data_IF_656661106006
#
_entry.id   IF_656661106006
#
_cell.length_a   1.000
_cell.length_b   1.000
_cell.length_c   1.000
_cell.angle_alpha   90.00
_cell.angle_beta   90.00
_cell.angle_gamma   90.00
#
_symmetry.space_group_name_H-M   'P 1'
#
loop_
_entity.id
_entity.type
_entity.pdbx_description
1 polymer ?
#
# COMPACT_ATOMS: atom_id res chain seq x y z
N UNK A 1 22.23 19.08 73.63
CA UNK A 1 22.94 18.89 75.06
C UNK A 1 23.87 18.34 74.55
N UNK A 2 24.87 18.81 75.42
CA UNK A 2 26.02 18.25 75.43
C UNK A 2 27.07 18.62 74.35
N UNK A 3 27.61 19.64 74.46
CA UNK A 3 29.05 20.28 75.70
C UNK A 3 29.93 19.34 75.38
N UNK A 4 31.52 19.69 75.83
CA UNK A 4 32.08 20.62 76.17
C UNK A 4 33.65 20.65 75.75
N UNK A 5 34.21 21.55 75.57
CA UNK A 5 35.62 21.79 75.98
C UNK A 5 36.51 21.01 74.90
N UNK A 6 37.36 21.44 73.95
CA UNK A 6 38.92 22.68 74.74
C UNK A 6 40.00 22.23 74.86
N UNK A 7 40.63 22.49 74.11
CA UNK A 7 42.10 22.28 74.39
C UNK A 7 43.07 23.63 73.09
N UNK A 8 43.89 24.44 74.09
CA UNK A 8 44.99 25.34 73.49
C UNK A 8 45.92 24.36 73.30
N UNK A 9 47.19 24.22 72.21
CA UNK A 9 48.43 24.45 72.42
C UNK A 9 48.76 25.35 71.29
N UNK A 10 49.88 26.11 72.10
CA UNK A 10 50.63 27.25 70.87
C UNK A 10 52.22 25.80 70.98
N UNK A 11 52.67 25.86 69.63
CA UNK A 11 53.24 24.94 69.38
C UNK A 11 54.74 25.72 68.09
N UNK A 12 55.82 25.81 68.13
CA UNK A 12 56.35 26.61 68.12
C UNK A 12 56.95 26.32 66.80
N UNK A 13 57.11 27.46 65.65
CA UNK A 13 57.67 27.48 64.34
C UNK A 13 59.45 27.37 64.52
N UNK A 14 59.45 25.86 64.30
CA UNK A 14 60.73 25.27 63.49
C UNK A 14 60.82 25.65 62.21
N UNK A 15 61.39 26.46 61.92
CA UNK A 15 61.83 27.09 60.49
C UNK A 15 62.96 25.46 59.84
N UNK A 16 62.49 24.03 59.26
CA UNK A 16 62.98 23.28 58.41
C UNK A 16 63.59 23.58 56.83
N UNK A 17 64.53 23.81 56.67
CA UNK A 17 65.07 24.16 55.37
C UNK A 17 64.20 23.37 54.22
N UNK A 18 64.09 24.73 53.02
CA UNK A 18 63.78 24.19 52.08
C UNK A 18 64.49 23.13 50.94
N UNK A 19 64.59 22.07 51.28
CA UNK A 19 64.72 21.13 50.30
C UNK A 19 64.22 21.07 48.80
N UNK A 20 64.99 21.82 47.27
CA UNK A 20 64.40 21.90 46.76
C UNK A 20 63.41 20.93 46.02
N UNK A 21 62.01 21.14 45.92
CA UNK A 21 61.08 20.64 45.06
C UNK A 21 61.34 19.99 43.87
N UNK A 22 61.80 18.67 43.61
CA UNK A 22 61.90 17.61 42.91
C UNK A 22 60.81 17.85 41.51
N UNK A 23 60.71 18.98 40.62
CA UNK A 23 59.45 19.17 39.70
C UNK A 23 59.09 17.81 39.61
N UNK A 24 57.89 17.89 40.06
CA UNK A 24 57.15 16.87 39.79
C UNK A 24 56.83 15.89 38.32
N UNK A 25 57.75 15.13 38.13
CA UNK A 25 57.87 14.62 36.62
C UNK A 25 56.30 14.17 36.14
N UNK A 26 56.38 15.51 34.91
CA UNK A 26 54.79 15.72 34.25
C UNK A 26 53.88 13.90 34.34
N UNK A 27 53.61 13.16 34.58
CA UNK A 27 52.68 12.14 34.00
C UNK A 27 52.50 12.51 32.83
N UNK A 28 52.96 11.67 31.54
CA UNK A 28 52.49 11.56 30.62
C UNK A 28 51.34 11.15 30.67
N UNK A 29 50.11 12.05 30.02
CA UNK A 29 48.78 11.32 29.51
C UNK A 29 48.22 10.05 29.60
N UNK A 30 48.14 9.42 30.31
CA UNK A 30 47.65 8.01 29.80
C UNK A 30 46.42 8.01 28.61
N UNK A 31 47.39 7.32 27.50
CA UNK A 31 46.56 7.27 26.69
C UNK A 31 45.17 6.12 27.33
N UNK A 32 44.37 6.51 26.44
CA UNK A 32 43.04 6.16 26.88
C UNK A 32 42.80 5.21 25.94
N UNK A 33 42.45 3.94 26.43
CA UNK A 33 42.52 2.71 25.69
C UNK A 33 40.86 2.61 24.75
N UNK A 34 41.33 2.17 23.50
CA UNK A 34 40.14 2.48 22.32
C UNK A 34 39.26 1.09 22.87
N UNK A 35 37.64 1.86 22.77
CA UNK A 35 36.97 1.12 23.08
C UNK A 35 36.11 0.75 21.55
N UNK A 36 36.03 -0.91 21.53
CA UNK A 36 35.00 -1.02 20.40
C UNK A 36 33.65 -0.85 20.77
N UNK A 37 32.89 -1.13 19.67
CA UNK A 37 31.30 -1.56 19.39
C UNK A 37 30.51 -2.11 18.46
N UNK A 38 30.31 -3.14 18.74
CA UNK A 38 29.66 -4.48 17.83
C UNK A 38 28.49 -3.86 17.30
N UNK A 39 28.75 -3.44 15.57
CA UNK A 39 27.57 -3.04 15.16
C UNK A 39 26.22 -3.99 14.76
N UNK A 40 26.33 -5.29 15.14
CA UNK A 40 25.14 -6.15 15.26
C UNK A 40 24.85 -6.55 16.79
N UNK A 41 25.50 -6.54 17.46
CA UNK A 41 24.99 -6.61 18.98
C UNK A 41 24.98 -5.81 19.85
N UNK A 42 25.30 -4.44 19.61
CA UNK A 42 25.40 -3.22 19.98
C UNK A 42 26.45 -3.56 21.15
N UNK A 43 26.95 -4.43 21.96
CA UNK A 43 28.13 -5.07 22.86
C UNK A 43 29.45 -4.28 22.84
N UNK A 44 29.77 -3.31 23.81
CA UNK A 44 30.89 -2.89 23.47
C UNK A 44 32.15 -2.99 24.75
N UNK A 45 33.27 -2.90 24.67
CA UNK A 45 34.49 -3.60 24.71
C UNK A 45 35.58 -2.86 24.74
N UNK A 46 36.83 -2.83 25.81
CA UNK A 46 37.56 -2.46 25.23
C UNK A 46 38.67 -3.86 24.80
N UNK A 47 39.76 -2.59 24.07
CA UNK A 47 40.69 -3.42 23.53
C UNK A 47 41.58 -4.18 24.67
N UNK A 48 42.54 -5.48 24.50
CA UNK A 48 43.48 -6.31 24.97
C UNK A 48 44.72 -5.51 24.37
N UNK A 49 45.65 -5.70 25.22
CA UNK A 49 47.16 -5.64 24.77
C UNK A 49 47.25 -6.75 23.93
N UNK A 50 48.01 -6.26 22.48
CA UNK A 50 48.69 -7.72 21.96
C UNK A 50 50.06 -8.10 22.77
N UNK A 51 50.12 -9.29 22.98
CA UNK A 51 51.34 -9.33 23.62
C UNK A 51 52.36 -9.77 22.24
N UNK A 52 52.10 -9.62 21.18
CA UNK A 52 52.85 -9.64 20.06
C UNK A 52 53.64 -8.58 19.40
N UNK A 53 53.61 -7.88 19.42
CA UNK A 53 54.65 -6.74 18.84
C UNK A 53 55.82 -6.43 19.69
N UNK A 54 56.94 -7.19 19.56
CA UNK A 54 58.43 -6.43 19.45
C UNK A 54 58.73 -5.22 19.04
N UNK A 55 58.04 -4.65 18.40
CA UNK A 55 58.41 -2.94 18.28
C UNK A 55 57.55 -1.73 19.16
N UNK A 56 58.03 -1.30 19.56
CA UNK A 56 57.93 -0.07 20.28
C UNK A 56 56.54 0.73 19.94
N UNK A 57 55.40 0.21 19.26
CA UNK A 57 53.98 0.86 19.00
C UNK A 57 52.97 0.28 19.99
N UNK A 58 52.33 0.97 20.73
CA UNK A 58 51.36 0.82 21.60
C UNK A 58 49.83 0.06 20.35
N UNK A 59 50.10 -1.09 19.58
CA UNK A 59 49.31 -1.27 18.82
C UNK A 59 48.12 -2.46 19.36
N UNK A 60 47.05 -2.19 19.45
CA UNK A 60 45.90 -2.53 19.92
C UNK A 60 45.08 -3.17 18.83
N UNK A 61 45.45 -4.99 18.97
CA UNK A 61 44.80 -6.19 17.77
C UNK A 61 43.47 -5.96 17.77
N UNK A 62 42.94 -5.38 16.54
CA UNK A 62 41.31 -5.01 16.21
C UNK A 62 40.91 -7.03 16.50
N UNK A 63 40.06 -7.25 17.59
CA UNK A 63 39.27 -8.86 17.15
C UNK A 63 38.95 -9.60 16.39
N UNK A 64 39.31 -10.67 15.59
CA UNK A 64 38.57 -11.23 14.65
C UNK A 64 36.88 -11.49 14.68
N UNK A 65 36.51 -11.42 16.29
CA UNK A 65 35.04 -12.15 16.38
C UNK A 65 34.43 -11.36 17.74
N UNK A 66 33.20 -10.64 17.29
CA UNK A 66 32.20 -10.09 18.41
C UNK A 66 32.21 -11.14 20.05
N UNK A 67 33.18 -10.57 20.92
CA UNK A 67 32.82 -11.07 22.19
C UNK A 67 31.29 -11.34 22.60
N UNK A 68 30.33 -10.27 22.38
CA UNK A 68 28.86 -10.48 22.71
C UNK A 68 28.32 -11.34 21.85
N UNK A 69 28.10 -11.25 20.29
CA UNK A 69 27.47 -12.39 19.76
C UNK A 69 28.08 -13.38 18.49
N UNK A 70 29.39 -13.30 19.07
CA UNK A 70 30.43 -14.02 18.38
C UNK A 70 30.19 -13.98 16.43
N UNK A 71 29.68 -12.88 16.07
CA UNK A 71 29.70 -12.43 15.15
C UNK A 71 30.74 -12.08 14.41
N UNK A 72 31.47 -12.40 13.09
CA UNK A 72 32.17 -12.11 12.20
C UNK A 72 32.29 -10.81 11.50
N UNK A 73 30.72 -10.64 11.30
CA UNK A 73 30.42 -8.95 10.34
C UNK A 73 30.66 -7.75 11.64
N UNK A 74 31.52 -7.52 13.04
CA UNK A 74 30.79 -6.93 14.18
C UNK A 74 31.48 -5.76 13.73
N UNK A 75 32.36 -5.83 12.67
CA UNK A 75 32.99 -4.31 12.89
C UNK A 75 33.18 -3.69 11.33
N UNK A 76 32.91 -4.40 10.34
CA UNK A 76 32.60 -4.02 8.88
C UNK A 76 31.43 -3.00 8.65
N UNK A 77 31.85 -1.91 7.85
CA UNK A 77 31.14 -0.89 7.51
C UNK A 77 29.86 -1.05 6.52
N UNK A 78 29.68 -1.95 6.08
CA UNK A 78 28.95 -2.11 5.09
C UNK A 78 27.37 -2.98 5.56
N UNK A 79 27.59 -3.37 6.74
CA UNK A 79 26.86 -4.56 7.46
C UNK A 79 25.46 -3.47 7.54
N UNK A 80 24.64 -4.42 7.22
CA UNK A 80 22.58 -3.47 7.35
C UNK A 80 22.06 -4.32 8.21
N UNK A 81 21.96 -4.08 9.33
CA UNK A 81 20.21 -4.71 9.40
C UNK A 81 19.01 -4.79 8.50
N UNK A 82 18.82 -6.01 8.83
CA UNK A 82 17.33 -6.19 7.40
C UNK A 82 16.56 -6.88 7.68
N UNK A 83 15.36 -6.32 7.98
CA UNK A 83 14.10 -7.39 8.33
C UNK A 83 13.01 -7.51 7.27
N UNK A 84 12.33 -9.50 7.50
CA UNK A 84 11.78 -9.46 6.22
C UNK A 84 10.80 -9.05 6.64
N UNK A 85 9.72 -8.76 5.97
CA UNK A 85 8.50 -7.85 5.74
C UNK A 85 7.35 -8.81 5.62
N UNK A 86 7.85 -9.81 5.85
CA UNK A 86 6.86 -11.31 5.54
C UNK A 86 6.62 -12.02 7.14
N UNK A 87 7.72 -12.44 7.69
CA UNK A 87 7.75 -13.12 8.74
C UNK A 87 8.42 -12.23 10.02
N UNK A 88 8.94 -10.88 9.56
CA UNK A 88 9.42 -10.15 10.97
C UNK A 88 10.28 -10.26 11.63
N UNK A 89 11.24 -11.38 10.75
CA UNK A 89 12.62 -11.85 11.39
C UNK A 89 13.85 -11.32 10.92
N UNK A 90 14.81 -10.67 11.85
CA UNK A 90 15.85 -9.15 11.60
C UNK A 90 17.12 -10.05 11.74
N UNK A 91 17.83 -9.75 11.25
CA UNK A 91 19.30 -10.63 10.59
C UNK A 91 20.43 -9.35 10.05
N UNK A 92 21.83 -9.76 10.11
CA UNK A 92 22.53 -8.62 9.78
C UNK A 92 23.07 -9.11 8.65
N UNK A 93 23.70 -8.49 7.68
CA UNK A 93 24.23 -8.76 6.08
C UNK A 93 24.66 -8.05 5.37
N UNK A 94 26.24 -8.13 4.86
CA UNK A 94 26.82 -7.45 4.08
C UNK A 94 26.27 -7.44 2.54
N UNK A 95 25.72 -8.06 2.37
CA UNK A 95 25.21 -8.43 0.91
C UNK A 95 23.85 -8.15 0.78
N UNK A 96 22.70 -7.85 0.19
CA UNK A 96 21.65 -8.23 -0.35
C UNK A 96 21.13 -9.82 -0.57
N UNK A 97 20.62 -10.21 0.61
CA UNK A 97 20.06 -12.02 0.41
C UNK A 97 19.28 -12.04 -0.35
N UNK A 98 19.62 -13.29 -1.67
CA UNK A 98 18.77 -13.67 -2.26
C UNK A 98 17.22 -14.13 -1.76
N UNK A 99 17.22 -14.96 -0.32
CA UNK A 99 16.24 -14.97 0.91
C UNK A 99 16.32 -14.97 1.65
N UNK A 100 15.15 -14.92 2.70
CA UNK A 100 15.00 -14.24 4.19
C UNK A 100 15.74 -15.78 4.63
N UNK A 101 16.42 -15.72 5.78
CA UNK A 101 17.10 -16.97 6.74
C UNK A 101 15.88 -18.03 6.95
N UNK A 102 15.11 -17.26 7.41
CA UNK A 102 13.61 -17.54 8.81
C UNK A 102 12.87 -18.63 7.59
N UNK A 103 12.10 -17.66 6.95
CA UNK A 103 11.13 -18.02 6.03
C UNK A 103 11.64 -18.85 4.35
N UNK A 104 12.88 -18.19 4.09
CA UNK A 104 13.44 -18.89 2.83
C UNK A 104 12.89 -18.09 1.79
N UNK A 105 11.42 -17.31 1.76
CA UNK A 105 11.20 -16.39 0.97
C UNK A 105 11.93 -15.41 -0.03
N UNK A 106 11.91 -15.67 -1.14
CA UNK A 106 12.79 -14.58 -2.07
C UNK A 106 11.90 -12.98 -2.35
N UNK A 107 11.19 -12.84 -1.62
CA UNK A 107 10.23 -11.49 -1.15
C UNK A 107 10.37 -10.87 -0.18
N UNK A 108 11.47 -11.30 0.39
CA UNK A 108 11.74 -10.85 1.73
C UNK A 108 11.28 -9.31 2.09
N UNK A 109 11.69 -8.51 1.25
CA UNK A 109 12.15 -7.05 1.16
C UNK A 109 10.42 -6.39 0.79
N UNK A 110 9.78 -7.36 0.25
CA UNK A 110 8.29 -7.03 0.39
C UNK A 110 7.24 -7.15 0.79
N UNK A 111 6.23 -6.58 1.32
CA UNK A 111 5.12 -6.88 2.09
C UNK A 111 4.35 -7.54 1.38
N UNK A 112 3.88 -8.45 2.92
CA UNK A 112 2.27 -9.05 2.31
C UNK A 112 1.17 -8.31 1.09
N UNK A 113 1.01 -8.63 0.68
CA UNK A 113 -0.05 -7.88 -0.14
C UNK A 113 -1.51 -8.77 -0.20
N UNK A 114 -2.12 -9.40 1.41
CA UNK A 114 -3.29 -9.79 1.42
C UNK A 114 -4.51 -9.24 1.19
N UNK A 115 -5.15 -10.42 0.49
CA UNK A 115 -6.61 -10.00 -0.49
C UNK A 115 -7.66 -10.70 0.35
N UNK A 116 -8.64 -9.74 0.87
CA UNK A 116 -9.87 -10.31 1.59
C UNK A 116 -10.71 -10.15 0.76
N UNK A 117 -11.86 -11.33 0.80
CA UNK A 117 -12.74 -11.51 -0.22
C UNK A 117 -14.04 -10.82 0.46
N UNK A 118 -14.94 -9.96 0.10
CA UNK A 118 -15.73 -9.12 0.75
C UNK A 118 -16.84 -10.09 0.71
N UNK A 119 -17.43 -11.49 -0.40
CA UNK A 119 -18.13 -11.91 -0.11
C UNK A 119 -18.23 -12.69 0.76
N UNK A 120 -17.37 -13.73 0.72
CA UNK A 120 -16.91 -15.19 1.39
C UNK A 120 -15.98 -14.83 2.96
N UNK A 121 -15.46 -14.13 3.15
CA UNK A 121 -14.51 -13.47 3.72
C UNK A 121 -12.67 -14.02 3.90
N UNK A 122 -12.88 -15.07 2.44
CA UNK A 122 -11.99 -15.86 2.27
C UNK A 122 -10.12 -14.91 2.57
N UNK A 123 -9.30 -15.30 2.65
CA UNK A 123 -8.07 -14.75 3.09
C UNK A 123 -7.21 -15.39 1.96
N UNK A 124 -6.28 -14.33 1.00
CA UNK A 124 -5.21 -14.97 0.72
C UNK A 124 -4.19 -14.13 0.47
N UNK A 125 -2.71 -14.36 -0.17
CA UNK A 125 -1.71 -13.72 -0.54
C UNK A 125 -1.79 -13.80 -1.95
N UNK A 126 -1.39 -12.58 -2.69
CA UNK A 126 -1.27 -12.29 -4.18
C UNK A 126 0.16 -12.63 -4.18
N UNK A 127 0.35 -13.44 -5.31
CA UNK A 127 1.49 -13.99 -5.80
C UNK A 127 1.83 -12.70 -6.95
N UNK A 128 1.14 -12.24 -7.71
CA UNK A 128 1.62 -10.81 -8.63
C UNK A 128 1.47 -9.94 -7.78
N UNK A 129 1.61 -8.29 -8.70
CA UNK A 129 0.64 -6.95 -7.86
C UNK A 129 -0.64 -7.32 -8.25
N UNK A 130 -0.96 -7.83 -9.41
CA UNK A 130 -2.24 -7.41 -10.63
C UNK A 130 -2.85 -8.64 -9.53
N UNK A 131 -3.99 -7.32 -9.13
CA UNK A 131 -5.61 -8.21 -8.67
C UNK A 131 -6.15 -8.69 -9.30
N UNK A 132 -6.24 -10.11 -8.52
CA UNK A 132 -6.91 -11.00 -8.86
C UNK A 132 -8.21 -10.80 -9.65
N UNK A 133 -8.59 -11.42 -10.88
CA UNK A 133 -9.91 -11.17 -11.37
C UNK A 133 -11.02 -11.51 -11.03
N UNK A 134 -11.02 -12.55 -10.02
CA UNK A 134 -12.11 -13.34 -9.33
C UNK A 134 -11.61 -14.07 -7.86
N UNK A 135 -12.03 -14.10 -6.64
CA UNK A 135 -12.07 -15.32 -5.69
C UNK A 135 -12.06 -16.66 -5.94
N UNK A 136 -10.73 -16.61 -5.18
CA UNK A 136 -10.20 -18.33 -5.47
C UNK A 136 -11.19 -18.98 -4.54
N UNK A 137 -11.75 -18.67 -3.58
CA UNK A 137 -12.89 -19.65 -3.19
C UNK A 137 -14.00 -19.39 -3.86
N UNK A 138 -14.75 -18.44 -3.79
CA UNK A 138 -16.30 -18.18 -4.10
C UNK A 138 -16.19 -18.54 -5.86
N UNK A 139 -15.16 -17.84 -6.49
CA UNK A 139 -15.11 -17.60 -7.98
C UNK A 139 -15.80 -16.28 -8.18
N UNK A 140 -16.21 -15.55 -7.50
CA UNK A 140 -16.49 -13.90 -8.16
C UNK A 140 -16.18 -12.86 -8.36
N UNK A 141 -16.34 -12.73 -9.45
CA UNK A 141 -15.80 -11.13 -10.11
C UNK A 141 -15.03 -10.38 -9.22
N UNK A 142 -16.17 -9.61 -8.80
CA UNK A 142 -16.07 -8.72 -8.18
C UNK A 142 -16.17 -8.69 -6.51
N UNK A 143 -14.66 -9.21 -5.93
CA UNK A 143 -14.58 -9.58 -4.42
C UNK A 143 -14.29 -8.64 -3.83
N UNK A 144 -13.25 -7.43 -4.41
CA UNK A 144 -13.23 -6.63 -2.82
C UNK A 144 -13.51 -5.43 -3.19
N UNK A 145 -14.69 -5.37 -3.75
CA UNK A 145 -16.11 -4.19 -3.78
C UNK A 145 -16.72 -4.20 -2.48
N UNK A 146 -17.20 -3.25 -1.50
CA UNK A 146 -18.18 -2.85 -0.44
C UNK A 146 -19.25 -3.75 -0.82
N UNK A 147 -18.97 -4.56 0.63
CA UNK A 147 -20.65 -5.50 0.55
C UNK A 147 -21.15 -4.78 1.78
N UNK A 148 -22.90 -4.69 1.57
CA UNK A 148 -23.66 -4.64 3.05
C UNK A 148 -24.09 -5.69 3.17
N UNK A 149 -24.49 -6.16 4.76
CA UNK A 149 -24.67 -7.66 5.28
C UNK A 149 -26.38 -7.22 4.82
N UNK A 150 -26.83 -8.59 4.63
CA UNK A 150 -28.18 -8.64 4.14
C UNK A 150 -28.83 -9.63 4.75
N UNK A 151 -30.50 -9.65 5.64
CA UNK A 151 -30.90 -10.75 5.90
C UNK A 151 -32.08 -11.07 4.98
N UNK A 152 -32.24 -12.12 4.48
CA UNK A 152 -33.56 -12.77 3.57
C UNK A 152 -34.42 -12.54 4.42
N UNK A 153 -35.78 -11.86 3.82
CA UNK A 153 -36.97 -11.93 4.31
C UNK A 153 -37.77 -13.27 4.52
N UNK A 154 -37.51 -14.07 3.82
CA UNK A 154 -38.23 -15.61 3.44
C UNK A 154 -37.32 -16.33 4.48
N UNK A 155 -36.65 -16.31 4.58
CA UNK A 155 -35.58 -17.51 5.59
C UNK A 155 -34.44 -17.14 6.34
N UNK A 156 -34.56 -15.63 6.74
CA UNK A 156 -33.85 -15.41 8.22
C UNK A 156 -31.85 -15.58 7.43
N UNK A 157 -31.84 -15.90 6.37
CA UNK A 157 -30.27 -16.19 5.97
C UNK A 157 -29.50 -14.84 5.89
N UNK A 158 -28.49 -14.21 7.11
CA UNK A 158 -27.69 -13.01 6.95
C UNK A 158 -26.81 -13.14 5.62
N UNK A 159 -26.57 -12.64 4.39
CA UNK A 159 -25.55 -12.60 3.62
C UNK A 159 -25.57 -11.23 3.09
N UNK A 160 -23.79 -11.25 2.46
CA UNK A 160 -23.27 -9.99 2.04
C UNK A 160 -23.64 -10.06 0.23
N UNK A 161 -24.19 -8.44 -0.12
CA UNK A 161 -24.40 -8.19 -1.31
C UNK A 161 -23.63 -6.91 -2.14
N UNK A 162 -24.00 -6.98 -2.76
CA UNK A 162 -23.39 -5.46 -3.49
C UNK A 162 -24.36 -4.60 -3.16
N UNK A 163 -23.81 -2.90 -3.21
CA UNK A 163 -24.82 -1.89 -2.71
C UNK A 163 -25.35 -1.90 -4.03
N UNK A 164 -26.53 -1.32 -3.91
CA UNK A 164 -27.37 -1.00 -5.97
C UNK A 164 -27.19 -2.38 -6.60
N UNK A 165 -26.98 -3.83 -6.19
CA UNK A 165 -27.63 -4.75 -7.23
C UNK A 165 -28.18 -6.12 -6.60
N UNK A 166 -29.11 -6.13 -7.70
CA UNK A 166 -30.35 -7.72 -7.29
C UNK A 166 -29.20 -8.84 -6.70
N UNK A 167 -29.65 -9.18 -5.56
CA UNK A 167 -29.28 -10.29 -4.65
C UNK A 167 -30.01 -11.45 -5.27
N UNK A 168 -29.49 -12.90 -5.15
CA UNK A 168 -30.55 -14.06 -4.67
C UNK A 168 -29.80 -14.21 -3.74
N UNK A 169 -30.97 -14.68 -2.85
CA UNK A 169 -30.51 -15.59 -0.93
C UNK A 169 -29.93 -16.51 -1.81
N UNK A 170 -28.36 -16.66 -1.03
CA UNK A 170 -28.15 -17.96 -1.50
C UNK A 170 -28.27 -19.65 -0.54
N UNK A 171 -29.53 -19.14 0.46
CA UNK A 171 -29.77 -20.74 0.23
C UNK A 171 -31.29 -20.72 -0.17
N UNK A 172 -31.97 -19.63 0.25
CA UNK A 172 -33.69 -20.03 -0.36
C UNK A 172 -33.82 -19.78 -1.84
N UNK A 173 -33.16 -19.11 -2.51
CA UNK A 173 -32.55 -18.97 -4.12
C UNK A 173 -34.21 -17.72 -4.49
N UNK A 174 -34.57 -16.91 -2.99
CA UNK A 174 -35.45 -15.84 -3.55
C UNK A 174 -35.08 -14.73 -3.81
N UNK A 175 -35.14 -13.88 -4.52
CA UNK A 175 -35.11 -12.40 -5.06
C UNK A 175 -34.85 -11.54 -3.72
N UNK A 176 -33.67 -10.62 -3.50
CA UNK A 176 -33.85 -10.06 -1.87
C UNK A 176 -33.45 -8.58 -3.28
N UNK A 177 -34.65 -7.90 -3.01
CA UNK A 177 -34.40 -6.05 -3.71
C UNK A 177 -34.06 -5.35 -2.45
N UNK A 178 -32.78 -5.04 -2.40
CA UNK A 178 -32.98 -3.94 -1.75
C UNK A 178 -32.89 -2.01 -2.66
N UNK A 179 -34.60 -2.10 -2.73
CA UNK A 179 -34.73 -0.27 -3.29
C UNK A 179 -34.09 0.62 -1.83
N UNK A 180 -33.61 1.75 -2.51
CA UNK A 180 -33.51 2.78 -2.16
C UNK A 180 -33.71 4.13 -2.49
N UNK A 181 -35.03 5.02 -2.16
CA UNK A 181 -35.52 6.11 -2.41
C UNK A 181 -34.56 7.00 -2.88
N UNK A 182 -33.83 7.85 -3.77
CA UNK A 182 -32.91 8.48 -4.27
C UNK A 182 -33.75 9.88 -3.73
N UNK A 183 -34.85 10.29 -3.41
CA UNK A 183 -35.21 11.51 -2.89
C UNK A 183 -35.55 11.47 -1.22
N UNK A 184 -35.88 10.06 -1.06
CA UNK A 184 -35.80 10.54 0.71
C UNK A 184 -35.24 9.45 1.80
N UNK A 185 -34.07 8.89 0.85
CA UNK A 185 -33.40 7.47 1.30
C UNK A 185 -33.99 6.33 1.79
N UNK A 186 -35.33 6.45 2.04
CA UNK A 186 -35.86 5.04 2.47
C UNK A 186 -35.12 3.63 1.62
N UNK A 187 -35.21 2.97 2.49
CA UNK A 187 -34.98 1.68 2.34
C UNK A 187 -35.59 0.69 2.54
N UNK A 188 -35.93 -0.14 1.62
CA UNK A 188 -37.33 -1.03 1.65
C UNK A 188 -36.79 -2.52 0.80
N UNK A 189 -37.61 -3.40 1.06
CA UNK A 189 -37.33 -4.92 0.88
C UNK A 189 -38.97 -5.10 0.29
N UNK A 190 -38.87 -5.11 -1.61
CA UNK A 190 -39.82 -5.59 -2.55
C UNK A 190 -40.17 -7.47 -2.47
N UNK A 191 -41.27 -7.56 -1.67
CA UNK A 191 -41.60 -8.73 -1.39
C UNK A 191 -42.52 -9.33 -2.85
N UNK A 192 -42.17 -8.78 -3.67
CA UNK A 192 -43.34 -9.17 -4.76
C UNK A 192 -42.83 -10.01 -5.85
N UNK A 193 -41.18 -9.59 -5.92
CA UNK A 193 -40.11 -9.98 -6.97
C UNK A 193 -40.53 -9.06 -8.03
N UNK A 194 -41.22 -7.58 -8.03
CA UNK A 194 -41.13 -6.88 -8.57
C UNK A 194 -40.50 -5.83 -8.89
N UNK A 195 -39.79 -5.09 -9.86
CA UNK A 195 -39.30 -3.55 -9.02
C UNK A 195 -40.66 -2.58 -8.37
N UNK A 196 -40.38 -2.09 -7.38
CA UNK A 196 -41.56 -1.46 -7.03
C UNK A 196 -41.95 -0.19 -7.86
N UNK A 197 -42.94 0.25 -7.87
CA UNK A 197 -42.86 1.33 -9.11
C UNK A 197 -43.20 2.77 -8.20
N UNK A 198 -43.16 2.95 -6.99
CA UNK A 198 -42.80 3.79 -6.19
C UNK A 198 -42.23 3.75 -4.98
N UNK A 199 -41.96 4.70 -4.10
CA UNK A 199 -41.06 4.81 -2.75
C UNK A 199 -42.58 4.53 -1.76
N UNK A 200 -42.74 3.63 -0.92
CA UNK A 200 -43.81 3.15 -0.09
C UNK A 200 -43.72 5.17 1.27
N UNK A 201 -42.56 5.00 1.25
CA UNK A 201 -42.47 6.53 2.21
C UNK A 201 -42.68 8.00 1.38
N UNK A 202 -42.06 8.22 0.65
CA UNK A 202 -42.37 9.62 -0.37
C UNK A 202 -43.44 9.54 -1.30
N UNK A 203 -44.08 8.47 -1.84
CA UNK A 203 -44.81 8.14 -2.96
C UNK A 203 -43.93 8.38 -4.39
N UNK A 204 -43.03 8.45 -4.29
CA UNK A 204 -42.34 9.27 -5.77
C UNK A 204 -42.08 7.73 -6.41
N UNK A 205 -42.26 7.85 -8.08
CA UNK A 205 -41.92 6.87 -8.67
C UNK A 205 -40.45 6.34 -8.97
N UNK A 206 -40.45 5.16 -8.85
CA UNK A 206 -38.72 4.94 -8.88
C UNK A 206 -37.83 5.12 -10.06
N UNK A 207 -37.38 6.41 -10.40
CA UNK A 207 -36.39 6.42 -11.69
C UNK A 207 -35.67 5.56 -12.11
N UNK A 208 -35.70 4.43 -12.39
CA UNK A 208 -34.06 3.59 -13.02
C UNK A 208 -33.38 4.08 -13.68
N UNK A 209 -32.14 4.76 -13.06
CA UNK A 209 -30.89 4.92 -13.91
C UNK A 209 -30.71 5.00 -15.32
N UNK A 210 -30.64 3.59 -15.61
CA UNK A 210 -30.29 3.11 -16.68
C UNK A 210 -31.19 3.03 -17.84
N UNK A 211 -32.44 3.32 -17.61
CA UNK A 211 -33.62 3.12 -18.31
C UNK A 211 -33.58 4.70 -18.88
N UNK A 212 -33.80 5.55 -17.77
CA UNK A 212 -33.35 6.84 -18.58
C UNK A 212 -32.43 7.48 -19.41
N UNK A 213 -31.20 6.48 -19.16
CA UNK A 213 -29.86 7.15 -20.24
C UNK A 213 -30.09 6.50 -21.18
N UNK A 214 -30.66 5.57 -21.48
CA UNK A 214 -30.99 4.24 -22.17
C UNK A 214 -32.25 5.05 -23.31
N UNK A 215 -32.98 6.21 -23.15
CA UNK A 215 -33.70 6.71 -23.69
C UNK A 215 -32.96 7.99 -24.53
N UNK A 216 -31.78 8.51 -23.39
CA UNK A 216 -31.40 9.67 -23.43
C UNK A 216 -29.83 9.29 -24.98
N UNK A 217 -29.58 8.10 -24.73
CA UNK A 217 -28.90 7.74 -25.61
C UNK A 217 -29.67 7.00 -26.97
N UNK A 218 -30.71 6.24 -27.42
CA UNK A 218 -31.35 6.17 -28.14
C UNK A 218 -31.72 7.52 -28.71
N UNK A 219 -31.91 8.72 -28.50
CA UNK A 219 -32.32 9.57 -28.99
C UNK A 219 -31.08 10.68 -29.54
N UNK A 220 -30.30 9.66 -30.43
CA UNK A 220 -29.59 10.88 -31.33
C UNK A 220 -30.56 11.45 -31.86
N UNK A 221 -30.53 13.24 -32.06
CA UNK A 221 -32.00 13.89 -32.57
C UNK A 221 -31.38 13.02 -34.12
N UNK A 222 -32.75 12.75 -34.31
CA UNK A 222 -32.89 12.29 -35.84
C UNK A 222 -32.03 13.60 -36.62
N UNK A 223 -31.36 13.71 -36.69
CA UNK A 223 -31.19 14.79 -38.29
C UNK A 223 -31.98 14.08 -38.90
N UNK A 224 -32.36 15.41 -39.47
CA UNK A 224 -33.76 14.97 -40.69
C UNK A 224 -31.99 14.44 -41.81
N UNK A 225 -32.91 13.66 -42.30
CA UNK A 225 -31.95 12.99 -43.12
C UNK A 225 -31.26 13.73 -44.18
N UNK A 226 -32.00 14.53 -44.68
CA UNK A 226 -31.90 15.46 -45.77
C UNK A 226 -30.44 16.29 -44.77
N UNK A 227 -30.75 16.60 -43.55
CA UNK A 227 -29.54 17.89 -43.19
C UNK A 227 -28.44 17.13 -43.05
N UNK A 228 -28.43 15.69 -42.37
CA UNK A 228 -27.14 14.74 -42.80
C UNK A 228 -26.65 14.70 -44.23
N UNK A 229 -27.55 14.06 -44.94
CA UNK A 229 -27.43 14.05 -46.40
C UNK A 229 -26.28 15.46 -47.11
N UNK A 230 -26.69 17.04 -46.70
CA UNK A 230 -25.83 18.01 -46.93
C UNK A 230 -24.85 18.28 -46.87
N UNK A 231 -24.62 18.01 -44.73
CA UNK A 231 -23.67 18.16 -44.58
C UNK A 231 -22.27 17.07 -45.13
N UNK A 232 -22.95 16.00 -45.51
CA UNK A 232 -22.04 14.74 -45.95
C UNK A 232 -21.49 14.92 -47.32
N UNK A 233 -22.31 15.87 -48.11
CA UNK A 233 -21.93 16.24 -49.50
C UNK A 233 -20.81 17.38 -49.22
N UNK A 234 -20.74 18.44 -48.42
CA UNK A 234 -20.00 19.51 -48.01
C UNK A 234 -18.77 18.54 -47.94
N UNK A 235 -18.47 17.96 -46.75
CA UNK A 235 -17.53 16.99 -46.01
C UNK A 235 -16.87 15.98 -47.29
N UNK A 236 -17.44 16.02 -48.22
CA UNK A 236 -16.98 14.86 -49.19
C UNK A 236 -16.19 15.90 -50.29
N UNK A 237 -17.27 17.63 -50.50
CA UNK A 237 -16.06 18.25 -51.14
C UNK A 237 -14.93 18.74 -50.24
N UNK A 238 -14.80 18.60 -49.89
CA UNK A 238 -13.66 19.16 -49.25
C UNK A 238 -12.75 18.25 -49.18
N UNK A 239 -13.17 16.81 -49.73
CA UNK A 239 -11.78 15.79 -49.45
C UNK A 239 -11.90 14.65 -48.79
N UNK A 240 -13.20 14.80 -47.31
CA UNK A 240 -12.58 13.82 -46.58
C UNK A 240 -13.28 12.37 -46.79
N UNK A 241 -12.47 11.44 -46.06
CA UNK A 241 -12.90 10.07 -46.01
C UNK A 241 -14.29 9.63 -46.09
N UNK A 242 -15.14 8.67 -46.78
CA UNK A 242 -16.23 8.41 -46.71
C UNK A 242 -16.54 7.87 -45.09
N UNK A 243 -15.48 6.99 -44.57
CA UNK A 243 -15.97 6.70 -43.19
C UNK A 243 -15.56 7.85 -41.90
N UNK A 244 -14.79 8.56 -42.29
CA UNK A 244 -14.87 9.76 -41.31
C UNK A 244 -15.85 10.99 -41.35
N UNK A 245 -16.86 10.95 -42.90
CA UNK A 245 -17.46 11.46 -42.69
C UNK A 245 -19.12 10.71 -42.22
N UNK A 246 -18.90 9.74 -42.58
CA UNK A 246 -20.44 8.68 -41.57
C UNK A 246 -19.93 8.79 -40.42
N UNK A 247 -18.43 8.67 -39.71
CA UNK A 247 -18.43 9.03 -38.18
C UNK A 247 -19.63 10.60 -38.12
N UNK A 248 -18.70 11.59 -38.34
CA UNK A 248 -18.80 13.00 -38.34
C UNK A 248 -20.26 12.84 -38.12
N UNK A 249 -21.13 12.79 -39.39
CA UNK A 249 -22.60 12.92 -39.42
C UNK A 249 -23.36 12.18 -39.15
N UNK A 250 -23.28 11.30 -38.45
CA UNK A 250 -23.81 9.48 -37.77
C UNK A 250 -24.74 9.09 -38.95
N UNK A 251 -24.68 9.15 -40.39
CA UNK A 251 -25.13 8.76 -41.12
C UNK A 251 -24.75 7.04 -41.60
N UNK A 252 -25.24 5.96 -42.09
CA UNK A 252 -24.80 4.94 -42.90
C UNK A 252 -23.71 4.89 -43.69
N UNK A 253 -22.56 4.52 -43.50
CA UNK A 253 -21.62 4.09 -44.46
C UNK A 253 -21.90 3.81 -45.87
N UNK A 254 -22.70 3.13 -46.06
CA UNK A 254 -23.28 2.78 -47.35
C UNK A 254 -24.20 4.10 -48.47
N UNK A 255 -24.95 4.41 -47.16
CA UNK A 255 -25.67 6.25 -47.42
C UNK A 255 -24.92 7.31 -48.07
N UNK A 256 -23.19 6.85 -47.06
CA UNK A 256 -22.24 8.10 -47.62
C UNK A 256 -21.41 7.76 -48.98
N UNK A 257 -21.41 6.69 -49.14
CA UNK A 257 -20.77 6.29 -50.19
C UNK A 257 -21.47 6.21 -51.56
N UNK A 258 -22.85 6.21 -51.80
CA UNK A 258 -23.74 6.73 -52.30
C UNK A 258 -23.98 8.20 -52.58
N UNK A 259 -23.51 8.83 -51.99
CA UNK A 259 -23.47 10.45 -52.36
C UNK A 259 -22.23 10.76 -53.24
N UNK A 260 -21.30 9.89 -52.24
CA UNK A 260 -19.92 9.90 -52.88
C UNK A 260 -19.74 9.83 -54.34
N UNK A 261 -20.61 9.12 -54.77
CA UNK A 261 -20.53 7.77 -55.89
C UNK A 261 -21.42 9.40 -57.23
N UNK A 262 -22.49 9.75 -56.60
CA UNK A 262 -23.25 10.67 -56.92
C UNK A 262 -22.53 11.96 -57.27
N UNK A 263 -22.00 12.49 -56.52
CA UNK A 263 -20.85 13.72 -56.53
C UNK A 263 -19.90 13.43 -57.92
N UNK A 264 -19.47 12.09 -58.01
CA UNK A 264 -17.72 11.94 -59.17
C UNK A 264 -19.04 12.20 -60.17
N UNK A 265 -19.80 11.87 -60.43
CA UNK A 265 -20.65 11.48 -61.53
C UNK A 265 -21.76 12.84 -62.03
N UNK A 266 -21.53 13.83 -60.78
CA UNK A 266 -21.54 15.00 -61.52
C UNK A 266 -23.64 14.95 -61.67
N UNK A 267 -23.82 14.78 -60.25
CA UNK A 267 -25.69 14.15 -60.41
C UNK A 267 -25.81 15.17 -59.47
N UNK A 268 -25.45 15.51 -58.34
CA UNK A 268 -25.78 16.43 -57.24
C UNK A 268 -25.75 17.71 -56.98
#
# INVERSE_FOLDING_TARGET
MKSDAGYVETGDASESADEPFKQSAQRKPQAQRPQYRCKVCSYTWMARRSRKSSDDAETYAKPRICPGCHSILWDREDVVKRTCKRCGYTWFSSMNPNRCPQCRTHRWNESRNPCKCNFCGYTWERKVDKIPKTCPNCKRFVWNEPTEEHECTKCGTKFAVRVNVLGRCPECGAVCYHCVCRECGHKWVDVSGKHPRACPECGLPFKDPKRSEMRKGASRKRIDAREGDEKAIELLKEGKDPMSVALETGLSFERVKSLKSRLDDGLL
#
